data_IF_649680017515
#
_entry.id   IF_649680017515
#
_cell.length_a   1.000
_cell.length_b   1.000
_cell.length_c   1.000
_cell.angle_alpha   90.00
_cell.angle_beta   90.00
_cell.angle_gamma   90.00
#
_symmetry.space_group_name_H-M   'P 1'
#
loop_
_entity.id
_entity.type
_entity.pdbx_description
1 polymer ?
#
# COMPACT_ATOMS: atom_id res chain seq x y z
N UNK A 1 2.88 16.29 28.62
CA UNK A 1 2.28 17.14 27.75
C UNK A 1 3.85 17.52 26.79
N UNK A 2 4.83 17.43 27.18
CA UNK A 2 6.19 17.99 26.07
C UNK A 2 6.63 16.38 25.39
N UNK A 3 6.66 15.15 26.56
CA UNK A 3 7.35 13.79 25.64
C UNK A 3 5.95 13.53 24.57
N UNK A 4 4.72 13.66 24.54
CA UNK A 4 3.35 13.26 23.70
C UNK A 4 4.02 14.28 22.31
N UNK A 5 4.66 15.22 22.82
CA UNK A 5 4.29 16.52 21.38
C UNK A 5 5.83 15.71 20.59
N UNK A 6 6.78 15.32 21.57
CA UNK A 6 8.07 15.01 21.13
C UNK A 6 7.96 14.05 20.14
N UNK A 7 6.94 12.62 20.85
CA UNK A 7 6.73 11.64 19.74
C UNK A 7 6.10 11.92 18.22
N UNK A 8 5.10 12.58 18.48
CA UNK A 8 4.12 12.64 17.82
C UNK A 8 5.12 13.40 16.42
N UNK A 9 6.45 14.52 17.06
CA UNK A 9 6.78 15.36 15.90
C UNK A 9 7.96 14.23 15.53
N UNK A 10 8.42 13.54 16.53
CA UNK A 10 9.47 12.68 15.58
C UNK A 10 9.03 11.38 14.57
N UNK A 11 7.57 11.05 14.86
CA UNK A 11 6.62 10.39 13.77
C UNK A 11 6.35 11.44 12.44
N UNK A 12 6.07 12.71 12.69
CA UNK A 12 5.89 13.53 11.74
C UNK A 12 6.83 13.87 10.97
N UNK A 13 8.32 13.99 11.74
CA UNK A 13 9.42 14.00 10.78
C UNK A 13 9.74 12.80 9.74
N UNK A 14 9.50 11.43 10.39
CA UNK A 14 9.66 10.12 9.93
C UNK A 14 8.83 9.96 8.77
N UNK A 15 7.23 10.16 8.61
CA UNK A 15 6.53 9.49 7.71
C UNK A 15 6.65 11.01 6.88
N UNK A 16 7.16 12.14 6.62
CA UNK A 16 7.82 13.29 5.77
C UNK A 16 8.50 12.94 4.86
N UNK A 17 9.41 12.23 5.51
CA UNK A 17 10.81 12.12 4.62
C UNK A 17 10.66 11.00 4.07
N UNK A 18 9.81 9.89 4.65
CA UNK A 18 9.47 8.54 3.49
C UNK A 18 8.65 8.88 3.04
N UNK A 19 7.81 9.82 3.03
CA UNK A 19 6.63 10.08 1.46
C UNK A 19 8.03 10.95 0.56
N UNK A 20 8.80 12.06 1.02
CA UNK A 20 9.45 12.66 -0.37
C UNK A 20 10.53 11.49 -0.80
N UNK A 21 11.15 10.40 -0.41
CA UNK A 21 12.05 9.74 -0.92
C UNK A 21 10.83 8.86 -1.68
N UNK A 22 9.45 8.09 -1.45
CA UNK A 22 8.80 7.69 -2.50
C UNK A 22 8.21 8.35 -3.80
N UNK A 23 8.58 9.31 -3.75
CA UNK A 23 7.82 10.89 -4.58
C UNK A 23 8.61 10.82 -5.66
N UNK A 24 9.89 10.60 -5.26
CA UNK A 24 11.34 11.35 -5.95
C UNK A 24 11.57 9.56 -7.13
N UNK A 25 10.72 8.65 -6.78
CA UNK A 25 10.69 6.88 -7.48
C UNK A 25 9.54 6.86 -8.36
N UNK A 26 8.70 7.55 -7.75
CA UNK A 26 7.40 7.58 -8.58
C UNK A 26 7.41 8.02 -10.24
N UNK A 27 8.16 9.29 -10.80
CA UNK A 27 8.41 8.99 -12.33
C UNK A 27 9.59 7.87 -12.84
N UNK A 28 10.32 7.15 -11.47
CA UNK A 28 11.47 6.20 -12.62
C UNK A 28 10.32 4.74 -12.82
N UNK A 29 9.17 4.88 -12.05
CA UNK A 29 8.26 3.88 -12.44
C UNK A 29 7.67 3.82 -14.23
N UNK A 30 7.59 2.66 -14.50
CA UNK A 30 7.26 1.57 -15.72
C UNK A 30 6.16 1.05 -15.53
N UNK A 31 5.12 1.47 -15.82
CA UNK A 31 4.16 1.00 -15.77
C UNK A 31 2.95 0.73 -17.06
N UNK A 32 2.70 -0.25 -17.95
CA UNK A 32 1.64 -0.32 -18.67
C UNK A 32 0.16 0.53 -18.60
N UNK A 33 -0.70 0.75 -18.98
CA UNK A 33 -1.69 1.41 -19.02
C UNK A 33 -2.78 -0.30 -18.64
N UNK A 34 -3.60 -0.64 -17.75
CA UNK A 34 -3.75 -1.46 -17.50
C UNK A 34 -5.57 -1.44 -18.10
N UNK A 35 -5.79 -2.65 -18.69
CA UNK A 35 -6.63 -2.67 -19.85
C UNK A 35 -7.33 -3.85 -19.84
N UNK A 36 -9.17 -3.85 -19.22
CA UNK A 36 -9.99 -4.92 -19.14
C UNK A 36 -10.64 -5.16 -19.82
N UNK A 37 -10.79 -6.47 -20.51
CA UNK A 37 -11.90 -6.85 -20.91
C UNK A 37 -13.54 -6.26 -20.77
N UNK A 38 -14.60 -6.82 -21.55
CA UNK A 38 -15.98 -5.97 -20.88
C UNK A 38 -16.40 -7.17 -20.39
N UNK A 39 -16.15 -8.69 -20.24
CA UNK A 39 -16.72 -9.63 -19.52
C UNK A 39 -15.86 -9.28 -17.52
N UNK A 40 -14.08 -8.91 -17.60
CA UNK A 40 -13.76 -8.79 -16.38
C UNK A 40 -14.37 -7.80 -16.06
N UNK A 41 -14.65 -6.57 -16.49
CA UNK A 41 -15.33 -5.34 -16.09
C UNK A 41 -16.97 -5.18 -15.61
N UNK A 42 -17.74 -6.68 -16.61
CA UNK A 42 -19.10 -7.04 -16.13
C UNK A 42 -18.55 -7.69 -14.85
N UNK A 43 -17.96 -9.05 -14.49
CA UNK A 43 -17.83 -9.57 -13.30
C UNK A 43 -17.09 -8.82 -12.12
N UNK A 44 -15.89 -7.51 -12.33
CA UNK A 44 -15.74 -6.52 -11.57
C UNK A 44 -17.34 -5.90 -10.90
N UNK A 45 -18.00 -5.42 -11.98
CA UNK A 45 -19.13 -4.88 -11.54
C UNK A 45 -20.53 -5.16 -10.70
N UNK A 46 -20.85 -6.51 -11.41
CA UNK A 46 -21.98 -7.31 -10.96
C UNK A 46 -21.62 -8.05 -9.84
N UNK A 47 -20.33 -8.91 -9.55
CA UNK A 47 -20.04 -9.99 -8.88
C UNK A 47 -19.33 -9.24 -7.70
N UNK A 48 -18.78 -7.97 -8.01
CA UNK A 48 -17.73 -7.57 -6.70
C UNK A 48 -15.93 -8.17 -7.35
N UNK A 49 -15.88 -8.57 -8.31
CA UNK A 49 -14.73 -9.25 -8.33
C UNK A 49 -13.63 -7.99 -8.41
N UNK A 50 -12.39 -8.20 -7.81
CA UNK A 50 -11.22 -7.99 -7.23
C UNK A 50 -10.48 -7.19 -8.83
N UNK A 51 -10.13 -6.43 -9.15
CA UNK A 51 -9.05 -5.68 -10.63
C UNK A 51 -7.53 -6.56 -10.41
N UNK A 52 -7.04 -6.79 -8.81
CA UNK A 52 -6.00 -7.60 -9.03
C UNK A 52 -6.07 -8.70 -9.11
N UNK A 53 -7.57 -9.52 -9.56
CA UNK A 53 -7.36 -11.01 -10.17
C UNK A 53 -7.19 -11.32 -11.56
N UNK A 54 -7.33 -9.88 -12.19
CA UNK A 54 -7.31 -9.90 -13.83
C UNK A 54 -5.90 -9.35 -13.77
N UNK A 55 -5.50 -8.42 -13.59
CA UNK A 55 -4.35 -8.08 -13.76
C UNK A 55 -3.21 -6.93 -12.59
N UNK A 56 -2.35 -7.56 -12.56
CA UNK A 56 -1.30 -6.98 -11.44
C UNK A 56 -0.85 -5.99 -11.76
N UNK A 57 0.59 -4.49 -10.84
CA UNK A 57 1.12 -4.07 -11.37
C UNK A 57 2.52 -4.85 -12.14
N UNK A 58 3.22 -4.17 -12.97
CA UNK A 58 4.38 -4.74 -13.29
C UNK A 58 5.53 -4.11 -12.02
N UNK A 59 6.38 -5.04 -11.25
CA UNK A 59 7.03 -4.48 -10.15
C UNK A 59 8.69 -4.49 -10.84
N UNK A 60 9.01 -3.46 -10.52
CA UNK A 60 10.60 -3.50 -11.05
C UNK A 60 11.44 -3.49 -10.08
N UNK A 61 11.67 -5.16 -9.30
CA UNK A 61 11.98 -5.65 -8.14
C UNK A 61 13.48 -5.12 -7.75
N UNK A 62 14.17 -4.81 -9.19
CA UNK A 62 15.35 -3.69 -8.58
C UNK A 62 14.98 -2.55 -7.82
N UNK A 63 14.22 -1.98 -8.28
CA UNK A 63 14.24 -0.36 -7.75
C UNK A 63 13.03 -0.33 -6.45
N UNK A 64 12.21 -1.56 -6.50
CA UNK A 64 11.71 -1.76 -5.03
C UNK A 64 12.69 -2.08 -3.69
N UNK A 65 13.73 -2.99 -4.45
CA UNK A 65 15.20 -3.54 -3.40
C UNK A 65 15.55 -1.78 -3.08
N UNK A 66 16.25 -0.81 -4.39
CA UNK A 66 17.04 -0.08 -3.59
C UNK A 66 15.97 1.07 -2.74
N UNK A 67 14.65 0.96 -3.03
CA UNK A 67 13.86 1.74 -2.35
C UNK A 67 13.56 1.31 -0.50
N UNK A 68 13.75 -0.09 -0.69
CA UNK A 68 13.58 -0.69 0.70
C UNK A 68 14.82 -0.18 1.30
N UNK A 69 15.95 -0.06 0.74
CA UNK A 69 17.18 0.45 1.61
C UNK A 69 16.85 1.22 1.86
N UNK A 70 16.64 2.37 1.16
CA UNK A 70 16.85 4.06 1.44
C UNK A 70 15.77 3.74 2.31
N UNK A 71 14.38 3.44 2.62
CA UNK A 71 13.89 3.17 3.58
C UNK A 71 14.27 2.95 4.96
N UNK A 72 15.04 1.85 5.25
CA UNK A 72 16.02 1.62 6.15
C UNK A 72 16.18 2.64 6.78
N UNK A 73 17.03 2.90 5.86
CA UNK A 73 18.08 4.30 6.26
C UNK A 73 17.37 5.50 7.12
N UNK A 74 16.75 5.95 5.78
CA UNK A 74 15.72 7.11 6.69
C UNK A 74 14.73 6.40 8.03
N UNK A 75 14.36 5.15 8.67
CA UNK A 75 13.94 4.85 9.57
C UNK A 75 15.20 4.76 10.80
N UNK A 76 16.62 4.36 10.05
CA UNK A 76 17.39 4.66 10.87
C UNK A 76 17.88 5.81 11.17
N UNK A 77 17.86 6.42 10.81
CA UNK A 77 17.88 8.13 11.16
C UNK A 77 17.40 8.62 11.97
N UNK A 78 15.67 8.41 12.00
CA UNK A 78 14.76 9.13 12.41
C UNK A 78 14.29 8.25 13.92
N UNK A 79 14.86 6.93 14.02
CA UNK A 79 14.71 5.67 15.10
C UNK A 79 15.69 4.98 15.44
N UNK A 80 17.21 5.80 15.81
CA UNK A 80 18.08 4.64 16.07
C UNK A 80 18.23 3.31 17.02
N UNK A 81 17.11 3.82 17.62
CA UNK A 81 16.96 2.59 18.78
C UNK A 81 16.67 1.02 17.57
N UNK A 82 16.23 1.19 16.65
CA UNK A 82 15.77 0.07 15.95
C UNK A 82 16.98 -0.33 14.72
N UNK A 83 18.21 0.25 15.08
CA UNK A 83 18.98 0.01 14.16
C UNK A 83 19.53 -1.16 14.10
N UNK A 84 19.61 -2.26 15.35
CA UNK A 84 20.15 -3.72 15.09
C UNK A 84 18.64 -4.51 14.18
N UNK A 85 17.35 -3.91 14.50
CA UNK A 85 16.70 -4.77 13.60
C UNK A 85 16.84 -4.42 12.14
N UNK A 86 16.67 -3.23 11.51
CA UNK A 86 16.98 -2.71 10.79
C UNK A 86 18.62 -3.60 10.11
N UNK A 87 19.12 -3.61 10.59
CA UNK A 87 20.74 -4.90 10.13
C UNK A 87 20.35 -6.22 10.03
N UNK A 88 19.50 -6.18 10.68
CA UNK A 88 19.01 -8.33 10.46
C UNK A 88 17.75 -7.93 9.06
N UNK A 89 17.15 -6.78 9.07
CA UNK A 89 16.45 -6.38 8.26
C UNK A 89 17.14 -6.54 6.75
N UNK A 90 18.58 -5.70 6.55
CA UNK A 90 18.76 -5.80 5.09
C UNK A 90 19.94 -6.90 4.98
N UNK A 91 19.97 -7.89 6.08
CA UNK A 91 21.01 -9.20 5.58
C UNK A 91 19.27 -10.20 5.44
N UNK A 92 18.16 -9.97 5.78
CA UNK A 92 17.26 -10.94 4.71
C UNK A 92 16.72 -10.25 3.43
N UNK A 93 16.92 -8.76 3.48
CA UNK A 93 16.45 -8.57 1.87
C UNK A 93 17.92 -8.38 0.94
N UNK A 94 18.92 -8.91 1.40
CA UNK A 94 20.17 -9.51 0.45
C UNK A 94 20.23 -10.64 0.19
N UNK A 95 19.11 -11.18 0.45
CA UNK A 95 18.94 -13.05 0.18
C UNK A 95 17.44 -13.34 -0.35
N UNK A 96 17.13 -12.03 -0.73
CA UNK A 96 15.81 -12.67 -1.39
C UNK A 96 15.97 -12.75 -3.09
N UNK A 97 15.07 -13.64 -3.56
CA UNK A 97 14.75 -14.15 -4.31
C UNK A 97 14.57 -13.36 -5.59
N UNK A 98 14.45 -13.52 -6.84
CA UNK A 98 13.97 -12.38 -7.65
C UNK A 98 12.28 -12.76 -7.57
N UNK A 99 10.97 -11.96 -7.68
CA UNK A 99 9.49 -11.70 -8.23
C UNK A 99 9.80 -11.73 -6.14
N UNK A 100 10.29 -11.57 -5.67
CA UNK A 100 10.14 -11.55 -3.58
C UNK A 100 8.47 -10.68 -3.58
N UNK A 101 9.06 -9.76 -4.32
CA UNK A 101 7.94 -8.25 -4.09
C UNK A 101 6.27 -8.58 -4.62
N UNK A 102 6.87 -9.49 -5.65
CA UNK A 102 5.63 -10.07 -6.55
C UNK A 102 4.68 -11.29 -5.41
N UNK A 103 5.87 -11.82 -4.88
CA UNK A 103 4.99 -12.82 -3.99
C UNK A 103 3.95 -12.06 -2.91
N UNK A 104 4.84 -11.21 -2.41
CA UNK A 104 4.31 -10.12 -1.24
C UNK A 104 3.25 -9.96 -1.68
N UNK A 105 2.57 -9.75 -2.31
CA UNK A 105 1.62 -8.96 -3.41
C UNK A 105 0.29 -10.15 -2.90
N UNK A 106 1.08 -11.71 -3.24
CA UNK A 106 -0.11 -12.77 -3.36
C UNK A 106 0.04 -13.10 -2.13
N UNK A 107 0.87 -13.25 -1.35
CA UNK A 107 0.74 -13.39 0.58
C UNK A 107 0.09 -12.39 1.23
N UNK A 108 -1.12 -12.08 0.88
CA UNK A 108 -2.01 -10.86 1.73
C UNK A 108 -1.48 -9.97 2.12
N UNK A 109 -0.38 -9.74 1.12
CA UNK A 109 0.14 -8.34 1.71
C UNK A 109 1.76 -8.92 2.84
N UNK A 110 2.08 -10.12 3.18
CA UNK A 110 2.88 -10.49 3.68
C UNK A 110 4.29 -11.10 3.52
N UNK A 111 4.97 -10.95 4.11
CA UNK A 111 6.69 -11.52 3.23
C UNK A 111 6.40 -13.11 4.05
N UNK A 112 6.86 -14.33 2.90
CA UNK A 112 6.29 -15.25 3.15
C UNK A 112 7.42 -16.20 3.97
N UNK A 113 7.32 -17.22 4.99
CA UNK A 113 8.13 -17.57 5.79
C UNK A 113 9.16 -17.44 5.96
N UNK A 114 9.69 -16.35 7.21
CA UNK A 114 11.10 -16.14 7.14
C UNK A 114 11.22 -16.74 8.69
N UNK A 115 12.23 -16.88 9.54
CA UNK A 115 12.68 -17.02 10.49
C UNK A 115 13.18 -16.63 11.01
N UNK A 116 12.12 -15.12 11.50
CA UNK A 116 12.06 -13.95 12.06
C UNK A 116 12.66 -14.76 13.82
N UNK A 117 13.33 -13.20 14.10
CA UNK A 117 13.78 -13.56 15.17
C UNK A 117 13.07 -13.16 16.08
N UNK A 118 12.30 -12.43 15.71
CA UNK A 118 11.31 -11.47 16.66
C UNK A 118 9.63 -10.87 15.82
N UNK A 119 9.10 -10.91 16.54
CA UNK A 119 7.03 -10.51 15.79
C UNK A 119 7.39 -8.91 15.05
N UNK A 120 8.42 -8.35 15.87
CA UNK A 120 9.07 -6.46 15.80
C UNK A 120 9.52 -6.60 14.41
N UNK A 121 10.37 -8.09 14.21
CA UNK A 121 11.47 -7.84 12.89
C UNK A 121 10.27 -8.22 11.50
N UNK A 122 9.16 -9.19 11.83
CA UNK A 122 8.61 -9.40 11.00
C UNK A 122 7.62 -8.16 10.74
N UNK A 123 6.95 -7.45 11.53
CA UNK A 123 6.57 -6.06 11.18
C UNK A 123 7.02 -5.18 10.35
N UNK A 124 8.29 -4.75 10.56
CA UNK A 124 8.76 -4.02 10.30
C UNK A 124 9.38 -4.19 9.08
N UNK A 125 9.63 -5.40 8.72
CA UNK A 125 10.02 -6.28 7.07
C UNK A 125 8.77 -5.90 6.29
N UNK A 126 7.38 -6.39 6.65
CA UNK A 126 6.38 -6.24 6.46
C UNK A 126 6.04 -4.72 6.15
N UNK A 127 6.63 -3.51 7.08
CA UNK A 127 6.27 -2.43 7.01
C UNK A 127 7.49 -1.46 5.59
N UNK A 128 8.50 -2.19 5.77
CA UNK A 128 9.23 -1.57 4.79
C UNK A 128 9.02 -2.07 3.22
N UNK A 129 8.93 -3.64 2.96
CA UNK A 129 8.74 -4.01 1.68
C UNK A 129 6.64 -3.07 1.51
N UNK A 130 6.43 -3.15 1.90
CA UNK A 130 5.08 -2.63 1.73
C UNK A 130 4.96 -1.20 1.47
N UNK A 131 6.28 -0.24 1.89
CA UNK A 131 6.19 1.40 1.82
C UNK A 131 6.99 1.04 0.12
N UNK A 132 7.80 0.47 0.04
CA UNK A 132 8.58 0.41 -1.65
C UNK A 132 7.73 -0.09 -2.40
N UNK A 133 7.25 -0.78 -2.10
CA UNK A 133 5.81 -1.32 -3.07
C UNK A 133 5.10 0.17 -3.60
N UNK A 134 4.79 0.71 -2.72
CA UNK A 134 4.32 2.16 -2.53
C UNK A 134 3.87 2.98 -4.08
N UNK A 135 5.60 2.99 -4.34
CA UNK A 135 5.35 4.17 -5.42
C UNK A 135 4.66 3.31 -7.17
N UNK A 136 5.15 2.17 -6.61
CA UNK A 136 4.64 1.22 -8.33
C UNK A 136 2.68 0.77 -8.14
N UNK A 137 2.63 1.05 -6.78
CA UNK A 137 0.84 0.64 -6.77
C UNK A 137 -0.12 2.08 -6.94
N UNK A 138 0.85 3.35 -6.69
CA UNK A 138 0.52 4.56 -7.04
C UNK A 138 0.15 4.74 -8.50
N UNK A 139 1.86 4.32 -8.81
CA UNK A 139 1.61 4.63 -10.66
C UNK A 139 0.31 3.71 -11.02
N UNK A 140 0.57 2.46 -10.78
CA UNK A 140 -0.94 1.78 -11.41
C UNK A 140 -2.22 1.96 -11.29
N UNK A 141 -2.30 2.25 -9.58
CA UNK A 141 -3.62 3.32 -9.59
C UNK A 141 -4.17 4.42 -10.75
N UNK A 142 -3.15 5.17 -10.69
CA UNK A 142 -3.17 6.38 -11.76
C UNK A 142 -3.54 6.37 -12.73
N UNK A 143 -3.10 5.12 -13.20
CA UNK A 143 -3.77 4.89 -14.79
C UNK A 143 -4.89 3.84 -14.87
N UNK A 144 -5.54 3.62 -13.61
CA UNK A 144 -6.84 2.79 -13.56
C UNK A 144 -8.15 3.79 -14.65
N UNK A 145 -9.21 3.10 -14.94
CA UNK A 145 -10.39 4.28 -15.45
C UNK A 145 -10.68 4.59 -14.09
N UNK A 146 -11.25 6.00 -14.34
CA UNK A 146 -12.08 6.78 -13.41
C UNK A 146 -13.37 5.87 -12.71
N UNK A 147 -13.64 5.35 -13.51
CA UNK A 147 -14.87 4.41 -13.15
C UNK A 147 -14.62 3.58 -11.92
N UNK A 148 -13.35 3.24 -11.68
CA UNK A 148 -12.64 2.28 -10.52
C UNK A 148 -13.08 2.99 -9.02
N UNK A 149 -14.11 2.24 -8.73
CA UNK A 149 -14.84 2.62 -7.15
C UNK A 149 -15.80 3.71 -7.51
N UNK A 150 -16.59 4.19 -8.32
CA UNK A 150 -17.60 5.12 -8.22
C UNK A 150 -18.70 4.52 -7.83
N UNK A 151 -19.90 5.19 -7.67
CA UNK A 151 -20.99 4.66 -6.76
C UNK A 151 -21.83 2.99 -7.40
N UNK A 152 -21.55 2.92 -8.51
CA UNK A 152 -21.85 1.03 -8.98
C UNK A 152 -20.72 0.29 -7.74
N UNK A 153 -20.11 0.60 -7.41
CA UNK A 153 -19.14 -0.06 -6.17
C UNK A 153 -19.80 0.02 -4.75
N UNK A 154 -20.50 -1.25 -4.22
CA UNK A 154 -21.03 -1.17 -2.79
C UNK A 154 -20.45 -1.87 -2.35
N UNK A 155 -19.65 -1.97 -2.00
CA UNK A 155 -18.60 -2.97 -1.30
C UNK A 155 -17.63 -2.09 -0.31
N UNK A 156 -17.55 -2.61 0.74
CA UNK A 156 -16.85 -1.93 2.00
C UNK A 156 -15.22 -2.29 1.60
N UNK A 157 -14.65 -3.02 0.37
CA UNK A 157 -13.31 -3.13 0.46
C UNK A 157 -12.87 -2.23 -0.15
N UNK A 158 -11.55 -2.57 -0.60
CA UNK A 158 -10.91 -1.60 -2.33
C UNK A 158 -11.32 -2.55 -3.51
N UNK A 159 -11.91 -1.79 -4.52
CA UNK A 159 -12.29 -2.51 -5.67
C UNK A 159 -11.46 -3.62 -6.73
N UNK A 160 -9.74 -3.13 -6.20
CA UNK A 160 -8.58 -3.29 -6.80
C UNK A 160 -7.98 -4.23 -5.96
N UNK A 161 -7.58 -4.23 -4.83
CA UNK A 161 -7.01 -5.45 -4.32
C UNK A 161 -7.99 -5.83 -2.82
N UNK A 162 -9.05 -5.20 -2.63
CA UNK A 162 -9.78 -6.20 -1.65
C UNK A 162 -9.45 -5.82 0.27
N UNK A 163 -8.68 -5.26 0.15
CA UNK A 163 -8.23 -4.54 1.48
C UNK A 163 -9.26 -3.94 2.17
N UNK A 164 -9.59 -3.40 3.33
CA UNK A 164 -10.33 -3.04 4.11
C UNK A 164 -9.70 -1.43 4.34
N UNK A 165 -10.17 -0.60 4.21
CA UNK A 165 -10.23 0.64 4.43
C UNK A 165 -9.49 1.21 5.75
N UNK A 166 -8.27 1.97 6.10
CA UNK A 166 -8.07 2.40 7.29
C UNK A 166 -8.70 4.44 7.52
N UNK A 167 -9.16 4.56 6.72
CA UNK A 167 -9.33 6.33 6.58
C UNK A 167 -10.27 6.66 5.65
N UNK A 168 -11.45 7.60 5.56
CA UNK A 168 -12.34 7.66 4.80
C UNK A 168 -12.65 9.26 4.95
N UNK A 169 -12.91 9.94 4.08
CA UNK A 169 -13.22 11.58 4.08
C UNK A 169 -14.47 11.70 3.11
N UNK A 170 -15.01 13.06 4.04
CA UNK A 170 -16.21 13.65 3.18
C UNK A 170 -15.46 14.43 1.96
N UNK A 171 -16.08 14.26 0.53
CA UNK A 171 -15.87 15.08 -0.84
C UNK A 171 -16.06 16.36 -0.50
N UNK A 172 -15.67 17.54 -0.57
CA UNK A 172 -16.27 18.59 -0.34
C UNK A 172 -17.23 19.46 -1.33
N UNK A 173 -17.02 18.95 -2.55
CA UNK A 173 -17.98 18.97 -3.90
C UNK A 173 -19.08 18.46 -3.75
N UNK A 174 -20.04 17.27 -3.24
CA UNK A 174 -21.00 16.69 -3.23
C UNK A 174 -20.97 15.65 -2.39
N UNK A 175 -20.44 16.11 -1.10
CA UNK A 175 -20.55 15.39 0.70
C UNK A 175 -20.83 13.92 0.08
N UNK A 176 -20.23 13.46 -0.53
CA UNK A 176 -20.30 11.66 -0.80
C UNK A 176 -18.81 11.51 0.43
N UNK A 177 -19.28 10.50 0.56
CA UNK A 177 -17.94 9.57 1.23
C UNK A 177 -16.88 8.91 0.69
N UNK A 178 -15.51 9.42 0.56
CA UNK A 178 -14.92 8.08 0.09
C UNK A 178 -13.88 7.98 1.21
N UNK A 179 -13.64 5.59 0.62
CA UNK A 179 -12.75 5.19 1.63
C UNK A 179 -11.63 5.65 1.24
N UNK A 180 -10.78 5.32 1.95
CA UNK A 180 -8.97 5.37 1.01
C UNK A 180 -8.28 3.93 1.34
N UNK A 181 -7.64 3.09 0.36
CA UNK A 181 -7.19 2.08 0.41
C UNK A 181 -5.47 1.95 1.51
N UNK A 182 -5.09 1.67 2.57
CA UNK A 182 -4.12 1.76 3.06
C UNK A 182 -3.04 1.16 2.06
N UNK A 183 -3.34 -0.06 1.17
CA UNK A 183 -2.45 -0.86 0.83
C UNK A 183 -2.27 0.01 -0.97
N UNK A 184 -2.85 0.17 -1.90
CA UNK A 184 -2.70 0.34 -2.90
C UNK A 184 -2.92 1.92 -3.13
N UNK A 185 -3.44 2.76 -2.06
CA UNK A 185 -4.15 3.78 -2.53
C UNK A 185 -5.32 4.48 -3.16
N UNK A 186 -6.12 3.32 -3.52
CA UNK A 186 -6.94 3.38 -4.53
C UNK A 186 -8.15 4.18 -3.46
N UNK A 187 -8.71 5.36 -3.90
CA UNK A 187 -10.03 5.62 -3.31
C UNK A 187 -11.45 5.28 -4.40
N UNK A 188 -12.39 5.32 -2.98
CA UNK A 188 -13.37 4.33 -3.59
C UNK A 188 -14.96 4.76 -3.21
N UNK A 189 -15.74 5.55 -3.65
CA UNK A 189 -16.88 6.35 -2.93
C UNK A 189 -17.85 4.63 -1.96
N UNK A 190 -17.90 5.45 -1.20
CA UNK A 190 -19.01 4.20 -0.18
C UNK A 190 -20.18 5.10 0.58
N UNK A 191 -21.21 4.49 0.48
CA UNK A 191 -22.83 5.14 1.23
C UNK A 191 -22.27 5.39 2.82
N UNK A 192 -23.17 7.18 2.51
CA UNK A 192 -23.01 7.50 4.26
C UNK A 192 -23.42 6.83 5.23
N UNK A 193 -23.54 6.33 6.63
CA UNK A 193 -24.10 6.18 7.71
C UNK A 193 -24.20 4.57 7.40
N UNK A 194 -23.75 3.97 6.62
CA UNK A 194 -22.97 3.00 7.32
C UNK A 194 -21.67 2.08 7.31
N UNK A 195 -21.37 1.36 8.23
CA UNK A 195 -20.09 1.08 8.26
C UNK A 195 -19.70 -0.15 7.52
N UNK A 196 -18.45 0.32 6.89
CA UNK A 196 -17.75 -0.55 5.88
C UNK A 196 -17.60 -1.59 6.19
N UNK A 197 -16.98 -2.24 7.38
CA UNK A 197 -16.34 -3.39 8.13
C UNK A 197 -17.45 -4.62 7.89
N UNK A 198 -19.02 -4.28 8.70
CA UNK A 198 -19.66 -5.26 8.83
C UNK A 198 -21.45 -4.79 7.89
N UNK A 199 -21.30 -3.46 7.55
CA UNK A 199 -22.48 -3.58 6.46
C UNK A 199 -23.60 -2.75 7.19
N UNK A 200 -23.86 -2.91 8.37
CA UNK A 200 -24.73 -2.27 9.31
C UNK A 200 -25.08 -0.55 9.43
N UNK A 201 -26.07 -0.26 9.13
CA UNK A 201 -26.57 1.18 9.41
C UNK A 201 -26.79 1.27 10.67
#
# INVERSE_FOLDING_TARGET
MSDLNDVVAQAMRLYTELQEIKKAYVPQVKQAQPSFSKDEWKEHRENGILLFKYQKPVLDEVLCLRLADEICDCIKRNRPELKDLLESIGQIMDRVADGFFSEFMQNNNRVSATDFSSSQEEKLLNFVVGQALHPSLEKYISLLPQEVGDDQWQHGHCPVCGVMPNFSYLRQEDGKRYLICPFCGQEWYYRNLVCPWCGND
#
